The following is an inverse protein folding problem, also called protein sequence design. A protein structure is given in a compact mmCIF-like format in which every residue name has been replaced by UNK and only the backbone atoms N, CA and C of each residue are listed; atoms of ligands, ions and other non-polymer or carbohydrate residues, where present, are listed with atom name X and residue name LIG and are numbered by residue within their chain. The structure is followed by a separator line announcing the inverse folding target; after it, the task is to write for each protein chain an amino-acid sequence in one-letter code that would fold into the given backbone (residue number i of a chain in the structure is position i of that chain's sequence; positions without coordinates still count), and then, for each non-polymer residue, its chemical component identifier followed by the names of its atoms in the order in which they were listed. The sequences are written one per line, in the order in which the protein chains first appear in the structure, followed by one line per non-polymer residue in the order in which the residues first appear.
data_IF_438534650186
#
_entry.id   IF_438534650186
#
_cell.length_a   1.000
_cell.length_b   1.000
_cell.length_c   1.000
_cell.angle_alpha   90.00
_cell.angle_beta   90.00
_cell.angle_gamma   90.00
#
_symmetry.space_group_name_H-M   'P 1'
#
loop_
_entity.id
_entity.type
_entity.pdbx_description
1 polymer ?
#
# COMPACT_ATOMS: atom_id res chain seq x y z
N UNK A 1 15.59 -3.40 -18.38
CA UNK A 1 14.15 -3.36 -17.47
C UNK A 1 13.89 -3.58 -16.07
N UNK A 2 13.28 -2.88 -15.23
CA UNK A 2 12.76 -2.82 -13.62
C UNK A 2 11.88 -3.14 -13.74
N UNK A 3 11.40 -4.15 -12.81
CA UNK A 3 10.18 -4.78 -12.52
C UNK A 3 9.65 -4.06 -11.43
N UNK A 4 9.44 -3.47 -10.40
CA UNK A 4 9.00 -2.83 -8.96
C UNK A 4 7.27 -2.93 -8.83
N UNK A 5 7.64 -3.47 -7.72
CA UNK A 5 6.28 -3.30 -6.67
C UNK A 5 6.37 -3.19 -5.65
N UNK A 6 5.46 -2.73 -4.48
CA UNK A 6 5.47 -2.16 -3.44
C UNK A 6 6.17 -2.88 -2.40
N UNK A 7 6.06 -4.29 -2.35
CA UNK A 7 6.46 -5.66 -1.70
C UNK A 7 8.16 -4.96 -1.85
N UNK A 8 8.88 -4.72 -3.13
CA UNK A 8 10.21 -3.89 -3.01
C UNK A 8 10.50 -3.61 -1.64
N UNK A 9 9.93 -2.19 -1.18
CA UNK A 9 10.17 -2.27 -0.28
C UNK A 9 10.53 -2.83 1.33
N UNK A 10 10.40 -3.52 1.26
CA UNK A 10 10.77 -4.62 2.03
C UNK A 10 11.90 -5.47 2.08
N UNK A 11 11.79 -5.71 1.07
CA UNK A 11 12.71 -7.16 0.13
C UNK A 11 13.75 -6.20 -0.56
N UNK A 12 14.02 -5.39 -0.56
CA UNK A 12 15.25 -4.98 -1.30
C UNK A 12 15.98 -3.82 -0.42
N UNK A 13 16.90 -4.16 -0.22
CA UNK A 13 17.79 -3.02 0.58
C UNK A 13 18.95 -3.26 0.52
N UNK A 14 19.60 -2.10 0.51
CA UNK A 14 21.67 -1.75 0.79
C UNK A 14 21.49 -0.70 1.39
N UNK A 15 22.29 -1.37 2.86
CA UNK A 15 22.55 -0.26 3.97
C UNK A 15 23.32 0.67 3.78
N UNK A 16 23.58 1.55 3.89
CA UNK A 16 24.60 2.68 4.49
C UNK A 16 25.72 1.69 5.13
N UNK A 17 27.08 2.25 5.25
CA UNK A 17 27.93 1.94 5.54
C UNK A 17 28.21 2.07 7.11
N UNK A 18 28.28 0.52 8.16
CA UNK A 18 28.09 0.69 9.39
C UNK A 18 26.82 0.53 10.10
N UNK A 19 25.94 0.38 9.34
CA UNK A 19 24.55 0.02 9.35
C UNK A 19 24.42 -1.51 8.69
N UNK A 20 23.49 -2.43 9.74
CA UNK A 20 23.23 -3.58 9.55
C UNK A 20 21.90 -3.76 9.88
N UNK A 21 21.17 -4.80 9.12
CA UNK A 21 19.63 -5.31 8.99
C UNK A 21 19.26 -5.17 10.95
N UNK A 22 20.13 -5.66 11.95
CA UNK A 22 19.28 -5.33 12.98
C UNK A 22 19.04 -3.92 13.63
N UNK A 23 20.57 -3.54 13.26
CA UNK A 23 20.08 -1.67 13.43
C UNK A 23 19.12 -0.92 12.96
N UNK A 24 18.52 -1.64 11.63
CA UNK A 24 17.64 -0.65 10.92
C UNK A 24 15.99 -1.66 11.96
N UNK A 25 16.31 -2.42 12.32
CA UNK A 25 15.39 -3.09 12.90
C UNK A 25 14.87 -2.54 14.54
N UNK A 26 15.88 -2.12 14.64
CA UNK A 26 15.67 -1.64 16.72
C UNK A 26 15.40 -0.19 15.70
N UNK A 27 16.26 0.54 14.98
CA UNK A 27 16.06 2.03 14.77
C UNK A 27 14.05 1.72 14.47
N UNK A 28 13.70 0.66 13.67
CA UNK A 28 12.13 0.84 12.81
C UNK A 28 10.96 0.64 14.55
N UNK A 29 11.77 -0.19 15.27
CA UNK A 29 10.94 -0.18 16.09
C UNK A 29 10.84 0.85 17.26
N UNK A 30 12.17 1.56 17.45
CA UNK A 30 12.16 2.76 18.64
C UNK A 30 11.03 3.92 17.60
N UNK A 31 11.63 4.14 16.55
CA UNK A 31 10.17 5.14 15.80
C UNK A 31 8.66 5.06 15.84
N UNK A 32 8.80 3.85 15.79
CA UNK A 32 6.82 2.83 15.94
C UNK A 32 6.61 3.36 17.20
N UNK A 33 7.44 2.80 18.67
CA UNK A 33 7.00 2.85 19.95
C UNK A 33 7.06 4.46 20.33
N UNK A 34 7.45 5.64 19.68
CA UNK A 34 7.62 6.87 19.96
C UNK A 34 6.48 7.35 19.09
N UNK A 35 5.45 6.89 18.40
CA UNK A 35 4.18 7.31 17.52
C UNK A 35 4.79 8.10 16.02
N UNK A 36 5.94 7.61 15.73
CA UNK A 36 6.33 8.25 14.33
C UNK A 36 5.42 7.72 13.26
N UNK A 37 4.76 8.66 12.22
CA UNK A 37 4.48 8.14 11.31
C UNK A 37 4.78 7.17 10.45
N UNK A 38 4.27 6.61 8.99
CA UNK A 38 5.00 6.04 8.55
C UNK A 38 6.06 6.40 7.62
N UNK A 39 5.55 8.15 7.02
CA UNK A 39 6.35 8.96 6.64
C UNK A 39 7.93 8.87 6.86
N UNK A 40 7.04 9.42 8.33
CA UNK A 40 8.67 9.46 9.23
C UNK A 40 9.63 8.46 8.78
N UNK A 41 9.01 7.22 9.09
CA UNK A 41 9.44 5.86 9.28
C UNK A 41 10.26 5.54 7.67
N UNK A 42 9.66 6.15 6.67
CA UNK A 42 10.27 5.80 5.07
C UNK A 42 10.99 6.58 5.08
N UNK A 43 11.08 7.59 5.58
CA UNK A 43 12.24 9.16 5.44
C UNK A 43 13.31 8.38 6.15
N UNK A 44 12.94 8.00 7.12
CA UNK A 44 14.76 7.52 7.96
C UNK A 44 15.52 6.37 7.03
N UNK A 45 14.27 5.44 6.49
CA UNK A 45 14.51 4.36 5.45
C UNK A 45 15.47 4.81 4.44
N UNK A 46 15.03 5.54 4.04
CA UNK A 46 15.69 6.23 2.70
C UNK A 46 17.17 6.66 2.62
N UNK A 47 16.79 7.89 4.33
CA UNK A 47 18.19 7.89 4.73
C UNK A 47 19.06 6.81 4.58
N UNK A 48 18.53 5.45 5.23
CA UNK A 48 19.89 4.76 5.76
C UNK A 48 19.75 3.80 4.56
N UNK A 49 19.49 4.17 3.50
CA UNK A 49 19.19 3.51 2.39
C UNK A 49 20.46 3.56 1.34
N UNK A 50 21.28 2.69 0.48
CA UNK A 50 22.41 3.16 -1.12
C UNK A 50 21.23 2.74 -1.78
N UNK A 51 19.82 2.51 -2.00
CA UNK A 51 19.02 2.13 -3.34
C UNK A 51 17.74 2.71 -3.17
N UNK A 52 17.14 3.15 -2.17
CA UNK A 52 16.13 4.03 -2.09
C UNK A 52 16.43 5.23 -2.58
N UNK A 53 14.92 6.01 -2.40
CA UNK A 53 14.67 7.20 -3.24
C UNK A 53 15.44 7.65 -4.24
N UNK A 54 15.82 6.95 -5.33
CA UNK A 54 16.31 7.34 -6.50
C UNK A 54 17.46 7.30 -6.70
N UNK A 55 18.09 6.17 -5.40
CA UNK A 55 19.62 6.12 -5.34
C UNK A 55 19.89 5.26 -6.32
N UNK A 56 19.36 4.29 -6.87
CA UNK A 56 19.99 3.24 -7.34
C UNK A 56 20.70 3.35 -8.85
N UNK A 57 20.00 5.02 -9.15
CA UNK A 57 20.53 5.13 -10.16
C UNK A 57 22.53 5.20 -10.32
N UNK A 58 23.03 5.42 -8.93
CA UNK A 58 24.45 5.35 -8.68
C UNK A 58 24.83 3.97 -9.16
N UNK A 59 24.26 2.66 -9.36
CA UNK A 59 24.72 1.85 -9.83
C UNK A 59 24.31 1.41 -11.58
N UNK A 60 23.27 1.71 -11.84
CA UNK A 60 23.41 1.80 -13.14
C UNK A 60 23.87 2.18 -14.21
N UNK A 61 24.86 1.51 -15.05
CA UNK A 61 25.24 1.99 -16.37
C UNK A 61 24.57 2.82 -17.05
N UNK A 62 25.61 3.70 -17.91
CA UNK A 62 24.97 4.97 -19.29
C UNK A 62 24.19 3.78 -20.16
N UNK A 63 22.92 3.48 -19.60
CA UNK A 63 22.00 2.63 -20.66
C UNK A 63 20.77 3.42 -20.05
N UNK A 64 20.26 2.84 -21.39
CA UNK A 64 18.45 3.20 -21.34
C UNK A 64 18.03 2.78 -20.17
N UNK A 65 17.00 2.84 -20.02
CA UNK A 65 16.48 2.20 -18.20
C UNK A 65 14.89 2.89 -18.97
N UNK A 66 14.19 1.03 -18.63
CA UNK A 66 12.78 1.33 -18.70
C UNK A 66 12.31 0.50 -17.04
N UNK A 67 11.10 0.74 -16.71
CA UNK A 67 10.25 0.48 -15.05
C UNK A 67 9.14 0.35 -15.64
N UNK A 68 8.44 -0.44 -15.17
CA UNK A 68 7.19 -0.96 -14.86
C UNK A 68 6.82 -1.47 -13.46
N UNK A 69 6.00 -0.32 -12.81
CA UNK A 69 5.17 -0.49 -11.58
C UNK A 69 4.30 -1.23 -11.34
N UNK A 70 3.85 -1.52 -10.21
CA UNK A 70 2.68 -1.77 -9.49
C UNK A 70 2.43 -1.25 -8.45
N UNK A 71 1.12 -0.79 -8.36
CA UNK A 71 1.39 0.73 -7.32
C UNK A 71 0.32 -0.15 -6.34
N UNK A 72 0.51 -0.16 -5.57
CA UNK A 72 -0.01 -0.15 -3.70
C UNK A 72 -0.28 0.73 -3.18
N UNK A 73 0.51 2.07 -3.28
CA UNK A 73 0.06 2.90 -3.10
C UNK A 73 -1.39 3.95 -3.41
N UNK A 74 -1.76 5.07 -2.30
CA UNK A 74 -2.84 5.83 -2.74
C UNK A 74 -2.05 7.33 -3.62
N UNK A 75 -3.04 6.88 -4.52
CA UNK A 75 -2.25 7.99 -5.47
C UNK A 75 -1.25 8.08 -6.67
N UNK A 76 -0.56 6.56 -6.48
CA UNK A 76 0.35 6.21 -7.89
C UNK A 76 1.61 6.97 -7.58
N UNK A 77 1.82 7.22 -6.52
CA UNK A 77 2.98 8.24 -6.77
C UNK A 77 4.43 7.41 -6.75
N UNK A 78 5.22 7.22 -7.72
CA UNK A 78 6.44 6.53 -8.01
C UNK A 78 7.23 6.75 -6.88
N UNK A 79 7.45 8.13 -6.55
CA UNK A 79 8.70 8.12 -5.81
C UNK A 79 8.22 7.16 -4.45
N UNK A 80 6.87 7.06 -3.99
CA UNK A 80 6.19 5.92 -3.27
C UNK A 80 6.58 4.34 -2.95
N UNK A 81 6.34 4.10 -4.22
CA UNK A 81 6.03 2.75 -4.52
C UNK A 81 7.46 1.48 -4.45
N UNK A 82 7.53 0.73 -3.58
CA UNK A 82 8.95 0.58 -3.95
C UNK A 82 9.73 1.39 -2.93
N UNK A 83 9.15 2.47 -1.99
CA UNK A 83 10.01 3.44 -1.26
C UNK A 83 11.18 4.16 -2.89
N UNK A 84 10.48 3.91 -3.54
CA UNK A 84 11.56 5.15 -5.17
C UNK A 84 12.21 4.97 -5.54
N UNK A 85 12.65 3.39 -5.90
CA UNK A 85 14.51 2.98 -5.78
C UNK A 85 14.87 3.80 -7.19
N UNK A 86 13.97 3.95 -8.03
CA UNK A 86 14.45 4.96 -9.75
C UNK A 86 13.68 6.48 -9.25
N UNK A 87 13.25 6.67 -8.49
CA UNK A 87 12.59 8.07 -7.88
C UNK A 87 12.91 8.81 -6.94
N UNK A 88 13.79 10.17 -7.30
CA UNK A 88 13.33 10.74 -8.70
C UNK A 88 14.15 10.42 -9.38
N UNK A 89 14.23 10.09 -10.50
CA UNK A 89 14.68 10.38 -11.76
C UNK A 89 16.21 11.19 -11.99
N UNK A 90 17.38 10.91 -12.58
CA UNK A 90 18.18 11.91 -13.23
C UNK A 90 17.36 12.33 -14.59
N UNK A 91 17.40 13.91 -14.64
CA UNK A 91 17.16 14.32 -16.19
C UNK A 91 17.73 13.89 -17.19
N UNK A 92 19.18 13.58 -17.02
CA UNK A 92 20.31 13.95 -18.11
C UNK A 92 20.45 12.33 -18.74
N UNK A 93 19.46 11.18 -17.88
CA UNK A 93 19.09 10.05 -18.48
C UNK A 93 18.29 9.24 -19.13
N UNK A 94 18.30 8.54 -20.36
CA UNK A 94 17.31 7.90 -20.97
C UNK A 94 16.26 7.02 -19.88
N UNK A 95 15.08 7.50 -19.58
CA UNK A 95 14.20 7.04 -18.73
C UNK A 95 12.94 6.76 -18.91
N UNK A 96 11.99 5.82 -18.98
CA UNK A 96 10.82 5.37 -19.34
C UNK A 96 10.14 4.60 -18.02
N UNK A 97 8.88 4.90 -17.99
CA UNK A 97 8.30 4.67 -16.30
C UNK A 97 6.72 4.11 -17.01
N UNK A 98 6.34 3.46 -16.99
CA UNK A 98 5.09 2.71 -16.47
C UNK A 98 4.03 2.46 -15.23
N UNK A 99 3.02 2.69 -15.01
CA UNK A 99 2.04 1.76 -13.99
C UNK A 99 1.37 0.95 -14.52
N UNK A 100 1.49 -0.39 -14.60
CA UNK A 100 1.02 -1.34 -15.42
C UNK A 100 -0.17 -2.41 -14.67
N UNK A 101 -0.40 -1.84 -13.29
CA UNK A 101 -1.64 -2.39 -12.29
C UNK A 101 -1.35 -1.28 -11.31
N UNK A 102 -2.61 -1.09 -10.98
CA UNK A 102 -3.35 0.25 -9.75
C UNK A 102 -4.52 -0.75 -9.54
N UNK A 103 -4.72 0.23 -7.88
CA UNK A 103 -6.03 -0.30 -7.36
C UNK A 103 -7.31 0.46 -8.13
N UNK A 104 -7.55 1.17 -9.33
CA UNK A 104 -8.01 1.93 -9.97
C UNK A 104 -8.29 0.78 -11.24
N UNK A 105 -7.61 0.51 -11.69
CA UNK A 105 -7.11 -0.66 -12.79
C UNK A 105 -7.81 -1.56 -12.91
N UNK A 106 -7.90 -2.07 -11.40
CA UNK A 106 -8.50 -3.26 -10.95
C UNK A 106 -9.44 -3.18 -10.79
N UNK A 107 -10.27 -2.55 -10.32
CA UNK A 107 -11.48 -1.75 -9.88
C UNK A 107 -12.54 -1.99 -11.23
N UNK A 108 -12.10 -0.92 -12.31
CA UNK A 108 -12.29 -0.91 -13.64
C UNK A 108 -12.56 -1.92 -14.81
N UNK A 109 -11.63 -3.30 -14.27
CA UNK A 109 -11.58 -4.27 -14.88
C UNK A 109 -12.50 -4.90 -14.51
N UNK A 110 -12.96 -4.76 -12.79
CA UNK A 110 -13.96 -5.95 -12.38
C UNK A 110 -15.54 -5.69 -12.33
N UNK A 111 -15.86 -4.24 -12.81
CA UNK A 111 -16.77 -3.29 -13.18
C UNK A 111 -17.00 -3.74 -14.76
N UNK A 112 -16.06 -4.02 -15.56
CA UNK A 112 -15.86 -4.13 -16.91
C UNK A 112 -16.36 -5.52 -16.79
N UNK A 113 -16.08 -6.62 -16.62
CA UNK A 113 -16.20 -8.07 -16.68
C UNK A 113 -17.77 -8.85 -16.67
N UNK A 114 -18.61 -7.81 -16.28
CA UNK A 114 -19.56 -8.39 -16.06
C UNK A 114 -20.17 -9.83 -15.53
N UNK A 115 -19.39 -9.84 -14.80
CA UNK A 115 -19.61 -11.15 -14.17
C UNK A 115 -20.60 -11.57 -12.97
N UNK A 116 -20.73 -10.53 -12.24
CA UNK A 116 -21.47 -10.16 -11.40
C UNK A 116 -22.67 -9.23 -11.67
N UNK A 117 -24.25 -9.13 -11.29
CA UNK A 117 -25.02 -8.21 -11.80
C UNK A 117 -24.85 -7.07 -10.61
N UNK A 118 -25.12 -5.91 -11.25
CA UNK A 118 -24.82 -4.52 -10.52
C UNK A 118 -23.62 -4.51 -9.74
N UNK A 119 -22.56 -3.77 -10.17
CA UNK A 119 -21.26 -3.89 -9.40
C UNK A 119 -21.38 -2.54 -9.42
N UNK A 120 -21.44 -2.08 -8.03
CA UNK A 120 -20.65 -0.29 -8.07
C UNK A 120 -19.79 -0.59 -6.92
N UNK A 121 -18.87 0.79 -7.65
CA UNK A 121 -17.57 1.35 -7.63
C UNK A 121 -17.36 2.25 -6.74
N UNK A 122 -17.24 2.53 -5.25
CA UNK A 122 -17.54 3.47 -4.67
C UNK A 122 -15.70 4.00 -4.57
N UNK A 123 -16.15 5.51 -4.80
CA UNK A 123 -14.93 6.36 -4.83
C UNK A 123 -14.41 6.40 -3.75
N UNK A 124 -14.53 6.44 -2.19
CA UNK A 124 -14.09 6.23 -1.21
C UNK A 124 -13.03 5.43 -0.98
N UNK A 125 -11.53 6.06 -0.65
CA UNK A 125 -10.33 4.86 -0.12
C UNK A 125 -10.09 4.19 1.41
N UNK A 126 -10.31 3.41 1.13
CA UNK A 126 -10.75 2.91 2.78
C UNK A 126 -9.18 3.01 3.19
N UNK A 127 -9.24 3.77 4.29
CA UNK A 127 -7.54 4.09 5.15
C UNK A 127 -7.94 4.68 6.57
N UNK A 128 -9.11 4.30 7.17
CA UNK A 128 -8.72 4.64 8.59
C UNK A 128 -8.66 3.30 9.23
N UNK A 129 -9.50 3.02 10.91
CA UNK A 129 -8.79 1.71 11.16
C UNK A 129 -10.39 0.98 10.65
N UNK A 130 -9.66 -0.29 10.87
CA UNK A 130 -10.64 -1.69 9.81
C UNK A 130 -11.95 -2.04 10.69
N UNK A 131 -11.82 -1.41 12.10
CA UNK A 131 -13.13 -1.70 12.70
C UNK A 131 -14.04 -0.11 12.56
N UNK A 132 -13.65 0.65 12.24
CA UNK A 132 -14.84 1.72 11.97
C UNK A 132 -14.64 1.86 10.24
N UNK A 133 -13.61 1.18 9.54
CA UNK A 133 -14.28 1.18 8.17
C UNK A 133 -15.19 0.24 7.88
N UNK A 134 -14.91 -0.85 8.64
CA UNK A 134 -16.07 -2.35 8.75
C UNK A 134 -17.38 -1.43 8.77
N UNK A 135 -17.83 -0.65 10.24
CA UNK A 135 -19.00 -0.64 10.67
C UNK A 135 -19.19 0.35 9.32
N UNK A 136 -18.45 1.51 8.63
CA UNK A 136 -19.04 2.58 7.89
C UNK A 136 -19.38 2.17 6.55
N UNK A 137 -19.18 0.92 6.11
CA UNK A 137 -19.47 0.30 5.27
C UNK A 137 -20.92 -1.00 5.60
N UNK A 138 -20.59 -1.30 6.44
CA UNK A 138 -22.31 -2.01 6.85
C UNK A 138 -23.25 -0.96 6.88
N UNK A 139 -22.89 -0.08 7.38
CA UNK A 139 -24.20 1.37 7.69
C UNK A 139 -24.43 2.07 6.34
N UNK A 140 -23.75 2.01 5.69
CA UNK A 140 -23.75 2.47 4.25
C UNK A 140 -24.70 1.29 2.81
N UNK A 141 -24.41 -0.06 3.17
CA UNK A 141 -25.00 -1.20 2.85
C UNK A 141 -26.14 -1.52 2.87
N UNK A 142 -27.05 -0.88 4.28
CA UNK A 142 -28.24 -1.16 5.03
C UNK A 142 -29.62 -0.28 3.66
N UNK A 143 -28.89 1.40 3.41
CA UNK A 143 -29.80 1.92 2.34
C UNK A 143 -29.34 1.80 0.97
N UNK A 144 -29.03 0.86 0.99
CA UNK A 144 -28.68 0.31 -0.91
C UNK A 144 -29.71 -0.80 -1.38
N UNK A 145 -29.93 -0.50 -2.32
CA UNK A 145 -30.70 -2.06 -3.03
C UNK A 145 -29.67 -3.11 -3.59
N UNK A 146 -30.04 -3.91 -3.50
CA UNK A 146 -29.18 -5.53 -3.68
C UNK A 146 -28.24 -5.43 -4.63
N UNK A 147 -27.02 -5.56 -4.78
CA UNK A 147 -26.08 -5.36 -5.64
C UNK A 147 -24.55 -5.84 -4.78
N UNK A 148 -23.37 -5.68 -6.15
CA UNK A 148 -22.20 -5.59 -5.04
C UNK A 148 -21.51 -4.42 -5.37
N UNK A 149 -21.35 -3.95 -3.85
CA UNK A 149 -20.73 -2.68 -3.55
C UNK A 149 -19.17 -2.75 -3.18
N UNK A 150 -17.95 -2.04 -4.07
CA UNK A 150 -16.41 -2.60 -4.21
C UNK A 150 -15.85 -1.34 -4.13
N UNK A 151 -15.42 -1.08 -2.47
CA UNK A 151 -14.30 -0.10 -2.37
C UNK A 151 -12.92 -0.80 -2.35
N UNK A 152 -12.12 0.36 -2.83
CA UNK A 152 -10.58 0.42 -3.00
C UNK A 152 -9.82 0.69 -1.29
N UNK A 153 -9.00 0.07 -0.71
CA UNK A 153 -8.61 0.79 0.32
C UNK A 153 -7.32 -0.44 0.90
N UNK A 154 -6.91 0.11 1.90
CA UNK A 154 -6.14 -0.58 2.84
C UNK A 154 -5.95 0.03 3.98
N UNK A 155 -7.13 -0.77 5.48
CA UNK A 155 -7.32 -0.03 6.59
C UNK A 155 -5.97 -0.30 7.61
N UNK A 156 -5.83 0.38 8.34
CA UNK A 156 -5.25 0.35 9.56
C UNK A 156 -5.75 -0.39 10.63
N UNK A 157 -5.00 -0.64 11.64
CA UNK A 157 -5.01 -1.73 13.12
C UNK A 157 -3.94 -1.00 13.76
N UNK A 158 -4.98 -0.95 15.41
CA UNK A 158 -3.91 -0.36 16.38
C UNK A 158 -3.58 -1.92 16.73
N UNK A 159 -2.50 -2.51 16.98
CA UNK A 159 -1.92 -3.14 17.97
C UNK A 159 -1.98 -3.44 19.28
N UNK A 160 -3.15 -4.46 19.80
CA UNK A 160 -2.59 -4.17 21.45
C UNK A 160 -1.10 -4.93 21.86
N UNK A 161 -0.48 -4.71 23.09
CA UNK A 161 0.15 -5.50 23.70
C UNK A 161 0.50 -7.16 23.79
N UNK A 162 -0.55 -7.53 23.14
CA UNK A 162 -0.50 -9.06 23.09
C UNK A 162 -1.33 -8.97 22.11
N UNK A 163 -0.88 -8.97 20.57
CA UNK A 163 -1.68 -9.57 19.47
C UNK A 163 -2.42 -10.77 19.22
N UNK A 164 -3.44 -10.74 18.62
CA UNK A 164 -4.01 -12.19 17.83
C UNK A 164 -2.92 -12.56 16.70
N UNK A 165 -3.14 -13.61 16.10
CA UNK A 165 -2.92 -14.11 14.73
C UNK A 165 -3.96 -13.62 13.22
N UNK A 166 -3.57 -13.15 12.58
CA UNK A 166 -4.12 -12.43 11.33
C UNK A 166 -3.71 -11.29 10.93
N UNK A 167 -4.42 -10.65 10.72
CA UNK A 167 -3.94 -9.03 9.43
C UNK A 167 -5.60 -7.94 9.38
N UNK A 168 -5.12 -7.03 8.95
CA UNK A 168 -6.02 -5.81 9.16
C UNK A 168 -7.38 -6.37 8.08
N UNK A 169 -6.65 -6.87 6.72
CA UNK A 169 -8.29 -7.38 6.32
C UNK A 169 -8.94 -8.58 6.68
N UNK A 170 -8.32 -9.51 7.48
CA UNK A 170 -9.51 -10.41 8.56
C UNK A 170 -9.70 -9.78 9.84
N UNK A 171 -9.51 -8.52 10.04
CA UNK A 171 -10.00 -7.85 11.05
C UNK A 171 -11.26 -6.97 10.61
N UNK A 172 -10.96 -6.36 9.52
CA UNK A 172 -11.96 -5.70 8.94
C UNK A 172 -13.27 -6.71 8.50
N UNK A 173 -13.11 -7.55 7.99
CA UNK A 173 -14.03 -9.13 7.48
C UNK A 173 -14.87 -9.40 9.26
N UNK A 174 -14.02 -9.91 10.07
CA UNK A 174 -14.62 -10.12 11.14
C UNK A 174 -15.43 -8.90 11.53
N UNK A 175 -14.91 -7.68 11.94
CA UNK A 175 -15.79 -6.55 12.28
C UNK A 175 -17.08 -6.14 11.68
N UNK A 176 -17.04 -6.36 10.16
CA UNK A 176 -18.13 -6.63 9.56
C UNK A 176 -19.45 -7.69 9.62
N UNK A 177 -18.75 -8.86 10.19
CA UNK A 177 -19.37 -9.98 10.13
C UNK A 177 -20.29 -9.64 11.22
N UNK A 178 -19.60 -8.98 12.50
CA UNK A 178 -20.37 -8.72 13.86
C UNK A 178 -21.21 -7.70 13.72
N UNK A 179 -21.28 -6.73 12.99
CA UNK A 179 -22.27 -5.31 12.40
C UNK A 179 -22.78 -5.93 11.32
N UNK A 180 -22.96 -6.69 11.22
CA UNK A 180 -24.19 -7.62 9.89
C UNK A 180 -24.99 -8.42 10.83
N UNK A 181 -24.48 -9.44 11.90
CA UNK A 181 -25.38 -10.16 13.20
C UNK A 181 -26.92 -9.35 13.67
N UNK A 182 -26.44 -8.43 13.94
CA UNK A 182 -27.98 -6.99 14.13
C UNK A 182 -28.49 -6.52 12.71
N UNK A 183 -28.20 -6.82 11.37
CA UNK A 183 -28.69 -6.47 10.34
C UNK A 183 -29.46 -7.54 9.67
N UNK A 184 -30.64 -7.80 9.60
CA UNK A 184 -32.09 -8.34 8.60
C UNK A 184 -31.80 -7.89 7.26
N UNK A 185 -31.37 -8.73 6.25
CA UNK A 185 -31.60 -8.67 5.03
C UNK A 185 -30.41 -7.83 4.31
N UNK A 186 -28.65 -7.82 4.44
CA UNK A 186 -28.23 -7.59 4.06
C UNK A 186 -26.96 -8.57 3.18
#
# INVERSE_FOLDING_TARGET
LFLISGGASSLCEVLEDGWTLAKLQAATQEKLANGASIAEINAMRKQLSKIKGGKLWQFISERPVSCLLISDVQGDNPAVIGSGLLFPAPTDRAFSWEIVANNQQMLAAMQASQILPTIQILPEFLSSDAEQAAKSCVDFLKDQAEGVYIWGGETTVTLPANPGRGGRNQHFALAAALALESTENI
#
